data_IF_785947863080
#
_entry.id   IF_785947863080
#
_cell.length_a   1.000
_cell.length_b   1.000
_cell.length_c   1.000
_cell.angle_alpha   90.00
_cell.angle_beta   90.00
_cell.angle_gamma   90.00
#
_symmetry.space_group_name_H-M   'P 1'
#
loop_
_entity.id
_entity.type
_entity.pdbx_description
1 polymer ?
#
# COMPACT_ATOMS: atom_id res chain seq x y z
N UNK A 1 66.27 40.62 -4.11
CA UNK A 1 65.26 40.48 -5.34
C UNK A 1 63.71 40.29 -4.78
N UNK A 2 62.81 40.79 -4.94
CA UNK A 2 61.54 41.94 -4.23
C UNK A 2 60.43 40.49 -4.60
N UNK A 3 59.83 40.03 -3.03
CA UNK A 3 58.61 39.82 -3.17
C UNK A 3 57.59 40.26 -3.56
N UNK A 4 57.54 40.83 -3.91
CA UNK A 4 56.66 41.84 -4.67
C UNK A 4 56.24 41.33 -5.64
N UNK A 5 57.01 41.11 -6.82
CA UNK A 5 57.16 40.78 -8.47
C UNK A 5 57.19 39.16 -8.33
N UNK A 6 57.25 38.74 -7.56
CA UNK A 6 56.83 36.83 -7.63
C UNK A 6 55.24 37.28 -7.52
N UNK A 7 54.79 37.50 -7.05
CA UNK A 7 52.81 37.55 -6.37
C UNK A 7 52.45 37.93 -7.28
N UNK A 8 53.24 39.24 -8.33
CA UNK A 8 52.08 39.49 -9.69
C UNK A 8 52.43 38.78 -10.63
N UNK A 9 53.35 38.07 -10.96
CA UNK A 9 53.40 37.16 -12.04
C UNK A 9 52.85 35.95 -11.50
N UNK A 10 52.39 35.70 -10.35
CA UNK A 10 51.68 34.64 -9.79
C UNK A 10 49.86 34.51 -9.91
N UNK A 11 49.57 36.02 -9.62
CA UNK A 11 48.48 36.85 -10.02
C UNK A 11 47.89 36.55 -11.19
N UNK A 12 49.09 36.80 -12.31
CA UNK A 12 48.48 37.37 -14.01
C UNK A 12 48.76 35.76 -14.44
N UNK A 13 49.42 35.10 -14.06
CA UNK A 13 49.58 33.08 -14.71
C UNK A 13 47.92 32.50 -14.06
N UNK A 14 46.97 32.77 -12.89
CA UNK A 14 45.86 32.63 -12.30
C UNK A 14 44.63 33.47 -13.39
N UNK A 15 44.72 33.69 -14.75
CA UNK A 15 43.52 33.93 -15.47
C UNK A 15 42.78 32.54 -15.75
N UNK A 16 42.59 31.65 -14.74
CA UNK A 16 41.80 30.74 -15.04
C UNK A 16 39.92 31.09 -15.49
N UNK A 17 40.20 30.87 -16.59
CA UNK A 17 39.42 31.08 -18.01
C UNK A 17 37.85 30.78 -17.01
N UNK A 18 37.70 31.83 -16.89
CA UNK A 18 35.86 31.62 -16.64
C UNK A 18 35.44 30.58 -17.00
N UNK A 19 35.60 29.99 -17.98
CA UNK A 19 34.78 29.37 -19.38
C UNK A 19 35.57 27.56 -18.52
N UNK A 20 36.49 27.64 -18.43
CA UNK A 20 37.23 26.27 -18.02
C UNK A 20 36.72 25.89 -16.72
N UNK A 21 36.46 26.82 -15.74
CA UNK A 21 36.05 26.60 -14.56
C UNK A 21 33.95 26.53 -14.83
N UNK A 22 33.32 27.43 -15.13
CA UNK A 22 32.46 26.75 -15.96
C UNK A 22 32.22 25.26 -16.16
N UNK A 23 32.77 25.06 -17.43
CA UNK A 23 32.67 23.78 -17.69
C UNK A 23 33.49 22.87 -16.95
N UNK A 24 34.05 22.75 -16.01
CA UNK A 24 34.90 21.77 -14.95
C UNK A 24 33.16 21.72 -13.91
N UNK A 25 32.66 22.79 -13.18
CA UNK A 25 31.98 22.79 -12.56
C UNK A 25 30.40 22.10 -13.12
N UNK A 26 30.13 22.31 -14.41
CA UNK A 26 29.32 21.07 -14.73
C UNK A 26 29.50 20.24 -15.28
N UNK A 27 30.67 19.68 -15.84
CA UNK A 27 30.83 18.52 -15.76
C UNK A 27 30.99 17.34 -14.29
N UNK A 28 31.20 18.64 -13.66
CA UNK A 28 30.85 17.75 -11.87
C UNK A 28 29.65 17.75 -11.41
N UNK A 29 28.86 18.58 -12.28
CA UNK A 29 27.44 18.52 -11.49
C UNK A 29 27.42 17.12 -12.40
N UNK A 30 27.06 17.36 -13.97
CA UNK A 30 26.97 15.85 -14.38
C UNK A 30 27.53 14.84 -13.67
N UNK A 31 28.37 14.52 -13.39
CA UNK A 31 28.50 13.48 -12.62
C UNK A 31 28.30 13.13 -11.33
N UNK A 32 27.75 14.25 -10.62
CA UNK A 32 26.99 14.15 -9.53
C UNK A 32 25.63 13.82 -9.97
N UNK A 33 24.99 13.92 -10.97
CA UNK A 33 23.93 13.33 -11.42
C UNK A 33 23.89 12.11 -11.60
N UNK A 34 24.93 11.65 -12.66
CA UNK A 34 24.98 10.18 -12.86
C UNK A 34 25.09 9.36 -11.47
N UNK A 35 25.82 9.89 -10.67
CA UNK A 35 25.76 8.99 -9.77
C UNK A 35 25.06 8.93 -8.55
N UNK A 36 24.09 10.03 -8.90
CA UNK A 36 22.86 9.83 -7.83
C UNK A 36 21.77 9.05 -8.86
N UNK A 37 21.69 8.70 -9.94
CA UNK A 37 20.95 8.29 -10.95
C UNK A 37 20.89 6.78 -10.63
N UNK A 38 22.45 6.26 -11.01
CA UNK A 38 22.88 5.08 -10.58
C UNK A 38 22.70 4.58 -9.41
N UNK A 39 22.72 5.04 -7.81
CA UNK A 39 22.51 4.63 -6.46
C UNK A 39 21.26 4.41 -6.84
N UNK A 40 20.38 5.13 -6.85
CA UNK A 40 18.52 5.16 -6.85
C UNK A 40 18.19 3.89 -8.09
N UNK A 41 18.76 3.87 -8.91
CA UNK A 41 18.59 2.71 -9.54
C UNK A 41 18.91 1.28 -8.99
N UNK A 42 20.17 1.62 -8.36
CA UNK A 42 20.51 0.34 -7.83
C UNK A 42 19.31 0.38 -6.33
N UNK A 43 18.97 1.29 -5.62
CA UNK A 43 17.86 0.92 -4.75
C UNK A 43 17.00 -0.09 -4.92
N UNK A 44 16.20 0.99 -5.98
CA UNK A 44 14.92 0.43 -6.83
C UNK A 44 15.20 -1.31 -6.94
N UNK A 45 15.94 -1.57 -7.97
CA UNK A 45 16.49 -3.24 -7.99
C UNK A 45 16.69 -4.13 -7.08
N UNK A 46 16.95 -3.46 -5.91
CA UNK A 46 17.47 -4.19 -4.19
C UNK A 46 15.74 -4.58 -3.83
N UNK A 47 15.24 -3.43 -3.74
CA UNK A 47 14.34 -3.51 -3.33
C UNK A 47 12.85 -4.16 -4.38
N UNK A 48 12.90 -4.13 -5.32
CA UNK A 48 12.12 -5.18 -6.37
C UNK A 48 12.47 -6.41 -6.47
N UNK A 49 13.81 -6.81 -6.15
CA UNK A 49 14.59 -8.20 -5.88
C UNK A 49 13.60 -9.13 -4.54
N UNK A 50 13.84 -7.86 -3.57
CA UNK A 50 13.33 -8.18 -2.29
C UNK A 50 11.55 -8.54 -2.20
N UNK A 51 11.41 -7.64 -2.90
CA UNK A 51 9.88 -7.57 -3.20
C UNK A 51 9.28 -8.84 -3.79
N UNK A 52 9.88 -9.52 -4.88
CA UNK A 52 9.67 -10.87 -5.43
C UNK A 52 9.91 -11.95 -4.70
N UNK A 53 11.11 -11.74 -4.13
CA UNK A 53 10.93 -12.78 -2.49
C UNK A 53 10.46 -12.85 -1.49
N UNK A 54 9.59 -11.69 -1.33
CA UNK A 54 8.57 -11.64 -0.27
C UNK A 54 6.90 -12.05 -0.83
N UNK A 55 6.99 -11.98 -2.26
CA UNK A 55 5.58 -12.43 -2.83
C UNK A 55 5.55 -14.39 -2.63
N UNK A 56 6.96 -14.27 -3.32
CA UNK A 56 7.61 -15.92 -3.29
C UNK A 56 7.13 -16.19 -1.84
N UNK A 57 7.70 -15.69 -0.48
CA UNK A 57 7.24 -16.30 0.47
C UNK A 57 6.36 -16.23 1.38
N UNK A 58 4.90 -15.07 0.80
CA UNK A 58 3.69 -15.01 1.22
C UNK A 58 3.17 -16.38 2.00
N UNK A 59 3.14 -17.63 1.84
CA UNK A 59 2.61 -18.47 2.44
C UNK A 59 3.22 -18.68 3.67
N UNK A 60 4.54 -18.72 4.01
CA UNK A 60 5.08 -18.39 5.36
C UNK A 60 4.39 -16.95 6.85
N UNK A 61 4.23 -16.33 6.31
CA UNK A 61 3.85 -15.16 6.66
C UNK A 61 1.96 -15.28 7.43
N UNK A 62 1.65 -15.47 6.18
CA UNK A 62 0.24 -16.45 6.21
C UNK A 62 0.28 -17.30 7.11
N UNK A 63 0.97 -18.41 6.95
CA UNK A 63 0.87 -19.80 8.52
C UNK A 63 1.31 -18.90 9.46
N UNK A 64 2.30 -18.32 9.56
CA UNK A 64 2.25 -17.33 11.21
C UNK A 64 1.21 -16.73 11.74
N UNK A 65 0.66 -16.21 10.55
CA UNK A 65 -0.66 -15.35 11.39
C UNK A 65 -1.45 -16.09 11.88
N UNK A 66 -2.05 -17.47 11.37
CA UNK A 66 -2.77 -18.29 11.12
C UNK A 66 -2.51 -19.08 12.59
N UNK A 67 -1.32 -19.37 13.16
CA UNK A 67 -0.63 -19.63 13.87
C UNK A 67 -1.08 -19.25 15.15
N UNK A 68 -1.13 -17.55 15.02
CA UNK A 68 -1.04 -16.16 15.95
C UNK A 68 -2.59 -16.46 16.60
N UNK A 69 -3.40 -16.57 15.18
CA UNK A 69 -5.38 -16.74 15.45
C UNK A 69 -5.49 -17.87 16.27
N UNK A 70 -4.58 -19.13 15.52
CA UNK A 70 -5.46 -20.17 16.48
C UNK A 70 -4.55 -20.19 18.20
N UNK A 71 -3.92 -19.90 18.58
CA UNK A 71 -3.17 -19.44 19.77
C UNK A 71 -4.35 -18.44 20.70
N UNK A 72 -4.69 -17.39 20.02
CA UNK A 72 -6.09 -16.80 20.37
C UNK A 72 -7.26 -17.31 20.50
N UNK A 73 -7.36 -18.05 19.58
CA UNK A 73 -8.77 -19.04 19.74
C UNK A 73 -8.70 -20.03 21.03
N UNK A 74 -7.63 -20.59 21.19
CA UNK A 74 -7.36 -21.74 22.30
C UNK A 74 -7.88 -21.13 23.26
N UNK A 75 -8.22 -19.27 23.63
CA UNK A 75 -8.35 -18.76 24.79
C UNK A 75 -10.02 -18.57 24.73
N UNK A 76 -10.83 -19.09 23.64
CA UNK A 76 -12.13 -19.36 23.88
C UNK A 76 -12.57 -20.68 24.27
N UNK A 77 -11.91 -21.90 24.63
CA UNK A 77 -12.14 -23.39 25.10
C UNK A 77 -11.79 -22.82 26.96
N UNK A 78 -11.81 -21.72 27.71
CA UNK A 78 -11.03 -22.22 29.09
C UNK A 78 -12.69 -22.32 29.45
N UNK A 79 -12.72 -23.08 30.49
CA UNK A 79 -13.96 -23.54 31.21
C UNK A 79 -14.63 -22.38 31.97
N UNK A 80 -13.44 -22.03 32.21
CA UNK A 80 -14.19 -20.43 32.98
C UNK A 80 -14.40 -19.06 32.35
N UNK A 81 -14.11 -19.29 30.94
CA UNK A 81 -14.73 -18.22 29.91
C UNK A 81 -16.23 -17.41 30.95
N UNK A 82 -16.00 -16.17 30.99
CA UNK A 82 -17.08 -15.26 31.25
C UNK A 82 -17.16 -14.62 30.35
N UNK A 83 -18.50 -14.12 30.03
CA UNK A 83 -18.97 -13.45 28.60
C UNK A 83 -17.96 -11.79 28.80
N UNK A 84 -17.60 -11.21 29.24
CA UNK A 84 -16.28 -10.01 29.06
C UNK A 84 -15.03 -10.62 28.70
N UNK A 85 -14.75 -11.37 29.64
CA UNK A 85 -13.51 -12.06 28.71
C UNK A 85 -13.58 -12.64 27.06
N UNK A 86 -15.02 -13.30 26.93
CA UNK A 86 -15.02 -13.88 25.76
C UNK A 86 -15.13 -12.58 24.59
N UNK A 87 -15.99 -11.66 24.81
CA UNK A 87 -15.93 -10.60 24.09
C UNK A 87 -14.38 -9.46 23.94
N UNK A 88 -13.50 -9.68 25.21
CA UNK A 88 -12.26 -9.08 24.57
C UNK A 88 -10.99 -9.85 23.89
N UNK A 89 -11.66 -11.59 24.10
CA UNK A 89 -11.14 -12.58 22.65
C UNK A 89 -11.69 -12.33 21.24
N UNK A 90 -12.62 -12.21 21.22
CA UNK A 90 -13.71 -12.09 20.19
C UNK A 90 -12.94 -11.03 19.18
N UNK A 91 -12.92 -9.63 20.23
CA UNK A 91 -12.31 -8.10 19.99
C UNK A 91 -10.79 -8.55 19.42
N UNK A 92 -9.96 -9.28 19.89
CA UNK A 92 -8.54 -9.69 19.23
C UNK A 92 -8.77 -10.03 17.74
N UNK A 93 -9.90 -11.37 18.27
CA UNK A 93 -9.83 -11.94 16.63
C UNK A 93 -10.52 -11.42 15.51
N UNK A 94 -11.35 -10.44 15.77
CA UNK A 94 -12.28 -9.12 15.16
C UNK A 94 -10.73 -8.96 14.47
N UNK A 95 -9.73 -7.86 15.29
CA UNK A 95 -8.85 -7.24 15.01
C UNK A 95 -7.33 -7.60 14.14
N UNK A 96 -7.48 -9.52 14.13
CA UNK A 96 -6.69 -10.35 13.52
C UNK A 96 -7.13 -10.53 12.42
N UNK A 97 -8.46 -10.27 11.95
CA UNK A 97 -9.31 -10.79 10.52
C UNK A 97 -9.35 -9.66 9.81
N UNK A 98 -9.99 -8.68 10.64
CA UNK A 98 -10.74 -7.77 9.47
C UNK A 98 -9.83 -6.86 8.61
N UNK A 99 -8.53 -7.72 8.24
CA UNK A 99 -8.08 -7.26 6.94
C UNK A 99 -7.18 -8.82 6.68
N UNK A 100 -7.84 -9.68 6.79
CA UNK A 100 -7.34 -11.24 6.44
C UNK A 100 -8.47 -11.71 6.21
N UNK A 101 -9.46 -11.97 6.70
CA UNK A 101 -10.67 -13.30 6.13
C UNK A 101 -11.91 -12.18 6.36
N UNK A 102 -12.85 -11.41 5.81
CA UNK A 102 -13.90 -10.69 6.63
C UNK A 102 -15.08 -11.69 6.79
N UNK A 103 -15.12 -12.32 6.31
CA UNK A 103 -16.44 -13.48 7.13
C UNK A 103 -16.01 -13.91 8.59
N UNK A 104 -14.93 -14.22 8.66
CA UNK A 104 -14.48 -14.73 10.05
C UNK A 104 -14.17 -13.16 10.71
N UNK A 105 -14.06 -12.09 10.10
CA UNK A 105 -14.06 -10.84 11.36
C UNK A 105 -15.92 -10.84 11.27
N UNK A 106 -16.82 -10.58 10.28
CA UNK A 106 -17.90 -10.66 11.04
C UNK A 106 -18.56 -11.90 12.12
N UNK A 107 -18.29 -12.54 11.89
CA UNK A 107 -18.35 -14.05 13.09
C UNK A 107 -18.13 -13.57 13.99
N UNK A 108 -16.65 -12.95 14.78
CA UNK A 108 -16.64 -12.56 16.13
C UNK A 108 -17.46 -11.23 15.98
N UNK A 109 -17.28 -10.33 15.43
CA UNK A 109 -17.99 -9.17 15.84
C UNK A 109 -19.87 -9.37 16.28
N UNK A 110 -20.40 -9.93 15.30
CA UNK A 110 -21.56 -10.92 15.32
C UNK A 110 -22.04 -11.22 17.12
N UNK A 111 -20.72 -12.23 17.36
CA UNK A 111 -20.76 -12.64 18.59
C UNK A 111 -20.68 -11.67 20.14
N UNK A 112 -19.89 -10.56 19.62
CA UNK A 112 -19.63 -9.84 20.55
C UNK A 112 -20.37 -8.76 20.99
N UNK A 113 -21.68 -8.60 19.34
CA UNK A 113 -23.08 -7.59 19.43
C UNK A 113 -24.07 -8.72 20.31
N UNK A 114 -24.00 -10.05 20.67
CA UNK A 114 -24.65 -10.79 21.24
C UNK A 114 -24.01 -10.48 22.51
N UNK A 115 -22.89 -10.97 23.05
CA UNK A 115 -22.68 -10.73 24.65
C UNK A 115 -22.92 -9.39 24.53
N UNK A 116 -22.32 -8.25 23.85
CA UNK A 116 -23.01 -7.02 24.62
C UNK A 116 -24.48 -6.77 25.05
N UNK A 117 -25.62 -7.33 23.93
CA UNK A 117 -26.64 -7.51 24.23
C UNK A 117 -27.12 -8.33 25.35
N UNK A 118 -26.67 -9.75 25.83
CA UNK A 118 -26.67 -10.27 27.03
C UNK A 118 -25.94 -9.67 28.23
N UNK A 119 -25.42 -8.66 27.94
CA UNK A 119 -24.72 -7.95 29.22
C UNK A 119 -25.47 -6.49 29.68
N UNK A 120 -26.74 -6.02 28.67
CA UNK A 120 -26.70 -4.86 28.51
C UNK A 120 -25.97 -3.62 28.67
N UNK A 121 -25.03 -3.98 28.18
CA UNK A 121 -23.74 -2.36 28.11
C UNK A 121 -23.65 -1.64 27.01
N UNK A 122 -24.43 -0.45 26.74
CA UNK A 122 -24.80 -0.08 25.63
C UNK A 122 -23.46 0.10 24.75
N UNK A 123 -22.41 0.93 25.73
CA UNK A 123 -20.98 1.36 25.03
C UNK A 123 -20.61 0.07 24.03
N UNK A 124 -20.56 -1.24 24.21
CA UNK A 124 -20.11 -2.25 23.71
C UNK A 124 -21.13 -2.80 22.86
N UNK A 125 -22.30 -2.51 22.65
CA UNK A 125 -23.20 -2.85 21.74
C UNK A 125 -23.14 -1.79 20.62
N UNK A 126 -22.78 -0.78 20.84
CA UNK A 126 -22.07 0.20 19.87
C UNK A 126 -21.03 0.40 19.08
N UNK A 127 -19.95 -0.18 20.17
CA UNK A 127 -18.39 -0.21 19.62
C UNK A 127 -18.78 -1.80 18.38
N UNK A 128 -19.27 -2.99 19.02
CA UNK A 128 -19.56 -4.13 18.22
C UNK A 128 -20.57 -3.68 16.71
N UNK A 129 -21.43 -2.63 16.81
CA UNK A 129 -21.99 -1.87 16.11
C UNK A 129 -21.37 -1.97 14.63
N UNK A 130 -20.43 -0.64 15.36
CA UNK A 130 -19.77 0.32 14.72
C UNK A 130 -18.68 -0.68 13.89
N UNK A 131 -18.08 -1.94 14.84
CA UNK A 131 -16.89 -2.69 13.96
C UNK A 131 -17.99 -3.43 13.19
N UNK A 132 -19.14 -3.76 12.92
CA UNK A 132 -20.35 -4.34 12.06
C UNK A 132 -20.29 -4.20 11.04
N UNK A 133 -20.29 -2.69 10.79
CA UNK A 133 -20.64 -1.79 10.21
C UNK A 133 -19.38 -1.21 9.34
N UNK A 134 -18.26 -1.41 9.90
CA UNK A 134 -16.95 -0.96 9.00
C UNK A 134 -16.88 -2.65 8.20
N UNK A 135 -17.29 -3.87 8.40
CA UNK A 135 -16.62 -4.89 7.92
C UNK A 135 -17.77 -5.30 6.83
N UNK A 136 -19.07 -4.75 7.13
CA UNK A 136 -20.14 -4.17 6.11
C UNK A 136 -19.48 -3.96 4.82
N UNK A 137 -19.46 -2.52 5.40
CA UNK A 137 -19.29 -1.53 4.02
C UNK A 137 -17.80 -2.27 3.12
N UNK A 138 -16.76 -2.82 3.95
CA UNK A 138 -15.40 -3.28 3.24
C UNK A 138 -15.93 -4.45 2.66
N UNK A 139 -16.70 -5.11 2.50
CA UNK A 139 -17.29 -6.60 1.50
C UNK A 139 -18.07 -6.18 0.92
N UNK A 140 -18.84 -4.85 1.09
CA UNK A 140 -19.75 -4.56 -0.30
C UNK A 140 -21.69 -4.81 0.18
N UNK A 141 -21.19 -5.11 1.99
CA UNK A 141 -23.07 -5.31 1.73
C UNK A 141 -23.04 -3.72 2.37
N UNK A 142 -23.38 -3.27 1.84
CA UNK A 142 -23.48 -1.42 2.24
C UNK A 142 -24.96 -1.28 2.94
N UNK A 143 -25.80 -1.96 2.18
CA UNK A 143 -27.19 -2.08 2.94
C UNK A 143 -26.90 -2.51 4.65
N UNK A 144 -26.68 -3.74 4.97
CA UNK A 144 -26.43 -4.20 6.08
C UNK A 144 -25.91 -3.02 6.98
N UNK A 145 -24.56 -2.17 6.75
CA UNK A 145 -24.22 -1.35 7.33
C UNK A 145 -24.27 -0.33 7.51
N UNK A 146 -25.27 0.27 6.36
CA UNK A 146 -26.14 1.74 6.23
C UNK A 146 -27.30 1.21 7.58
N UNK A 147 -28.06 0.23 7.74
CA UNK A 147 -28.84 0.11 8.37
C UNK A 147 -28.57 -0.01 9.95
N UNK A 148 -27.34 -0.13 10.02
CA UNK A 148 -26.50 -0.06 11.45
C UNK A 148 -26.54 1.22 12.31
N UNK A 149 -26.04 1.95 10.78
CA UNK A 149 -25.59 3.30 11.25
C UNK A 149 -26.85 4.02 11.36
N UNK A 150 -28.01 3.65 10.94
CA UNK A 150 -28.99 4.64 10.80
C UNK A 150 -29.92 4.40 12.19
N UNK A 151 -29.47 3.76 12.70
CA UNK A 151 -30.01 2.95 14.23
C UNK A 151 -29.37 3.96 15.13
N UNK A 152 -28.47 4.26 15.05
CA UNK A 152 -27.42 4.88 16.10
C UNK A 152 -27.71 6.07 16.11
N UNK A 153 -27.54 6.75 17.22
CA UNK A 153 -28.19 8.52 17.45
C UNK A 153 -26.45 8.97 18.15
N UNK A 154 -26.26 9.99 17.81
CA UNK A 154 -24.61 10.43 17.90
C UNK A 154 -24.71 11.20 19.55
N UNK A 155 -25.77 11.35 19.69
CA UNK A 155 -25.97 12.55 20.50
C UNK A 155 -25.65 11.13 22.06
N UNK A 156 -26.18 10.29 21.94
CA UNK A 156 -26.24 9.41 23.15
C UNK A 156 -24.16 8.54 23.31
N UNK A 157 -23.75 9.22 22.69
CA UNK A 157 -22.36 8.62 22.39
C UNK A 157 -21.55 9.48 23.52
N UNK A 158 -20.67 8.43 24.44
CA UNK A 158 -19.10 9.01 24.68
C UNK A 158 -18.49 9.25 23.56
N UNK A 159 -17.94 10.96 24.25
CA UNK A 159 -16.84 11.33 23.45
C UNK A 159 -15.26 10.09 22.50
N UNK A 160 -15.03 9.31 22.94
CA UNK A 160 -14.29 8.07 22.28
C UNK A 160 -15.18 7.52 21.16
N UNK A 161 -16.85 7.14 21.42
CA UNK A 161 -17.29 6.02 20.58
C UNK A 161 -17.53 7.33 19.32
N UNK A 162 -17.44 8.61 19.50
CA UNK A 162 -18.05 9.70 18.94
C UNK A 162 -16.93 9.40 17.65
N UNK A 163 -15.83 9.75 17.70
CA UNK A 163 -14.45 9.43 16.68
C UNK A 163 -14.78 8.27 16.40
N UNK A 164 -14.86 7.30 16.84
CA UNK A 164 -15.11 5.97 15.84
C UNK A 164 -16.48 5.94 14.92
N UNK A 165 -17.38 6.70 15.08
CA UNK A 165 -18.96 6.74 14.58
C UNK A 165 -18.38 7.85 13.10
N UNK A 166 -17.75 8.71 13.47
CA UNK A 166 -17.37 9.53 12.29
C UNK A 166 -16.39 9.02 11.24
N UNK A 167 -15.87 8.25 12.06
CA UNK A 167 -14.48 7.25 10.97
C UNK A 167 -14.92 6.19 10.48
N UNK A 168 -16.25 5.59 10.70
CA UNK A 168 -16.27 4.27 9.98
C UNK A 168 -17.79 4.65 9.32
N UNK A 169 -18.36 6.01 9.28
CA UNK A 169 -19.18 6.69 7.99
C UNK A 169 -18.44 7.51 6.78
N UNK A 170 -17.28 7.76 7.42
CA UNK A 170 -16.13 8.41 6.21
C UNK A 170 -15.95 7.30 5.37
N UNK A 171 -15.59 6.44 6.25
CA UNK A 171 -15.25 5.04 5.44
C UNK A 171 -16.18 4.11 4.69
N UNK A 172 -17.26 4.21 5.33
CA UNK A 172 -18.85 3.73 5.00
C UNK A 172 -18.89 4.25 3.30
N UNK A 173 -18.45 6.01 3.10
CA UNK A 173 -19.16 6.70 2.20
C UNK A 173 -17.39 6.38 1.13
N UNK A 174 -16.54 6.20 1.59
CA UNK A 174 -15.18 6.40 0.60
C UNK A 174 -15.34 4.42 -0.40
N UNK A 175 -15.44 3.20 0.66
CA UNK A 175 -16.24 2.16 -0.14
C UNK A 175 -17.00 2.30 -0.83
N UNK A 176 -18.44 3.16 -0.51
CA UNK A 176 -19.44 3.33 -0.96
C UNK A 176 -19.00 4.38 -2.75
N UNK A 177 -18.45 4.94 -2.60
CA UNK A 177 -17.79 5.93 -3.81
C UNK A 177 -17.18 5.07 -4.76
N UNK A 178 -16.23 4.06 -4.34
CA UNK A 178 -15.28 3.01 -5.07
C UNK A 178 -16.33 2.11 -5.72
N UNK A 179 -16.84 2.30 -5.30
CA UNK A 179 -17.98 0.59 -5.67
C UNK A 179 -19.05 1.13 -6.87
N UNK A 180 -18.97 2.40 -6.67
CA UNK A 180 -20.34 2.99 -7.40
C UNK A 180 -19.94 3.68 -8.08
N UNK A 181 -18.63 3.74 -8.56
CA UNK A 181 -17.98 4.99 -9.43
C UNK A 181 -18.19 6.33 -9.39
N UNK A 182 -18.95 6.62 -8.32
CA UNK A 182 -19.50 7.80 -7.92
C UNK A 182 -18.97 8.80 -7.39
N UNK A 183 -17.96 9.46 -7.83
CA UNK A 183 -17.61 10.82 -7.04
C UNK A 183 -18.16 11.97 -5.90
N UNK A 184 -19.64 11.52 -6.21
CA UNK A 184 -20.69 12.83 -5.87
C UNK A 184 -20.41 12.31 -3.57
N UNK A 185 -20.28 11.18 -3.61
CA UNK A 185 -20.14 10.40 -2.41
C UNK A 185 -18.85 10.77 -1.46
N UNK A 186 -17.96 11.77 -2.43
CA UNK A 186 -16.56 12.12 -1.57
C UNK A 186 -17.16 13.33 -0.96
N UNK A 187 -18.37 13.93 -1.10
CA UNK A 187 -18.62 14.89 -0.36
C UNK A 187 -18.97 14.53 1.08
N UNK A 188 -19.79 14.06 1.07
CA UNK A 188 -20.28 12.95 1.98
C UNK A 188 -19.28 12.94 3.18
N UNK A 189 -17.74 11.91 2.64
CA UNK A 189 -16.96 11.22 3.47
C UNK A 189 -16.37 12.26 3.83
N UNK A 190 -16.48 13.68 3.30
CA UNK A 190 -15.41 14.99 3.65
C UNK A 190 -16.14 15.46 5.05
N UNK A 191 -17.28 15.48 5.10
CA UNK A 191 -18.13 16.20 5.89
C UNK A 191 -17.81 15.37 7.48
N UNK A 192 -18.09 13.90 7.48
CA UNK A 192 -17.55 12.75 8.37
C UNK A 192 -16.44 13.47 8.81
N UNK A 193 -15.41 13.11 8.00
CA UNK A 193 -13.72 13.28 8.00
C UNK A 193 -13.59 14.71 8.86
N UNK A 194 -13.85 15.63 8.41
CA UNK A 194 -14.10 17.20 9.29
C UNK A 194 -14.60 16.84 10.73
N UNK A 195 -15.92 16.51 10.79
CA UNK A 195 -16.26 15.94 12.31
C UNK A 195 -15.36 15.09 12.78
N UNK A 196 -15.06 14.28 12.49
CA UNK A 196 -13.69 13.28 12.99
C UNK A 196 -12.51 14.12 13.40
N UNK A 197 -11.89 14.65 12.36
CA UNK A 197 -10.87 15.79 12.51
C UNK A 197 -11.06 16.62 14.05
N UNK A 198 -12.34 17.58 14.29
CA UNK A 198 -12.39 17.63 15.23
C UNK A 198 -12.47 17.25 16.89
N UNK A 199 -12.32 15.90 16.95
CA UNK A 199 -12.53 14.97 17.72
C UNK A 199 -11.16 14.02 18.38
N UNK A 200 -10.41 14.06 17.43
CA UNK A 200 -9.24 13.05 17.28
C UNK A 200 -8.27 13.85 18.01
N UNK A 201 -7.51 13.49 19.01
CA UNK A 201 -5.72 13.74 19.68
C UNK A 201 -4.72 14.19 18.46
N UNK A 202 -4.29 15.54 18.30
CA UNK A 202 -3.83 16.12 17.35
C UNK A 202 -2.22 15.16 17.16
N UNK A 203 -1.72 14.76 18.37
CA UNK A 203 -0.67 14.26 18.87
C UNK A 203 -0.89 12.65 18.32
N UNK A 204 -2.12 12.04 17.95
CA UNK A 204 -2.23 10.52 17.80
C UNK A 204 -1.50 10.54 16.38
N UNK A 205 -1.15 9.31 15.60
CA UNK A 205 -0.54 8.47 14.52
C UNK A 205 -1.93 9.08 13.55
N UNK A 206 -3.04 8.30 13.69
CA UNK A 206 -4.43 8.43 12.92
C UNK A 206 -4.23 10.06 12.58
N UNK A 207 -4.19 11.01 13.51
CA UNK A 207 -4.54 12.43 13.25
C UNK A 207 -3.74 12.62 12.26
N UNK A 208 -2.29 12.72 12.65
CA UNK A 208 -0.85 13.11 11.67
C UNK A 208 -1.18 12.59 9.89
N UNK A 209 -1.18 11.65 10.14
CA UNK A 209 -1.12 10.49 8.92
C UNK A 209 -2.94 11.32 8.19
N UNK A 210 -3.67 11.20 8.35
CA UNK A 210 -5.18 11.99 7.78
C UNK A 210 -4.60 13.96 7.44
N UNK A 211 -4.01 13.89 8.09
CA UNK A 211 -3.52 15.54 7.91
C UNK A 211 -2.67 15.22 6.93
N UNK A 212 -1.68 14.08 7.06
CA UNK A 212 -0.39 14.75 5.76
C UNK A 212 -1.48 14.41 4.49
N UNK A 213 -2.42 13.48 4.38
CA UNK A 213 -3.29 13.28 3.31
C UNK A 213 -4.47 14.71 3.07
N UNK A 214 -4.56 15.14 3.72
CA UNK A 214 -5.17 16.71 3.92
C UNK A 214 -4.55 17.58 3.28
N UNK A 215 -3.34 17.88 3.71
CA UNK A 215 -1.94 18.42 2.44
C UNK A 215 -1.44 17.91 1.67
N UNK A 216 -1.42 16.96 1.11
CA UNK A 216 -0.52 16.59 0.05
C UNK A 216 -1.54 17.45 -1.58
N UNK A 217 -2.47 17.92 -1.66
CA UNK A 217 -3.12 18.63 -2.50
C UNK A 217 -2.75 20.62 -2.69
N UNK A 218 -2.89 20.32 -1.43
CA UNK A 218 -2.65 22.15 -1.49
C UNK A 218 -1.15 22.42 -0.51
N UNK A 219 -0.25 21.79 0.33
CA UNK A 219 0.89 21.94 1.21
C UNK A 219 1.39 20.99 1.13
N UNK A 220 2.36 20.25 -0.62
CA UNK A 220 2.68 19.00 -0.27
C UNK A 220 3.89 19.24 0.58
N UNK A 221 4.82 20.34 1.28
CA UNK A 221 5.76 20.58 1.57
C UNK A 221 5.82 20.24 3.27
N UNK A 222 4.29 20.69 3.52
CA UNK A 222 3.76 20.40 4.99
C UNK A 222 3.44 19.04 4.91
N UNK A 223 2.87 18.16 4.17
CA UNK A 223 2.66 16.80 3.80
C UNK A 223 4.04 15.67 4.13
N UNK A 224 4.99 16.34 3.77
CA UNK A 224 6.32 15.86 3.36
C UNK A 224 6.41 15.72 4.66
N UNK A 225 6.64 16.90 5.24
CA UNK A 225 7.39 16.61 6.84
C UNK A 225 6.62 15.70 8.12
N UNK A 226 5.20 15.91 7.65
CA UNK A 226 4.39 15.09 8.58
C UNK A 226 5.04 13.75 8.04
N UNK A 227 4.81 13.10 6.93
CA UNK A 227 4.95 11.61 7.00
C UNK A 227 6.77 11.59 7.22
N UNK A 228 7.62 12.17 6.75
CA UNK A 228 9.37 12.27 7.71
C UNK A 228 9.30 12.34 9.21
N UNK A 229 8.27 12.72 10.05
CA UNK A 229 7.99 12.55 11.26
C UNK A 229 7.79 11.26 11.81
N UNK A 230 6.73 11.10 11.06
CA UNK A 230 6.04 9.87 11.26
C UNK A 230 7.19 8.44 11.06
N UNK A 231 7.55 8.18 9.53
CA UNK A 231 8.63 7.26 9.41
C UNK A 231 9.76 7.32 10.45
N UNK A 232 10.04 8.53 10.68
CA UNK A 232 11.31 8.07 11.89
C UNK A 232 10.81 7.75 13.23
N UNK A 233 9.73 7.81 13.41
CA UNK A 233 9.71 7.22 14.65
C UNK A 233 8.57 6.05 14.65
N UNK A 234 8.68 5.22 13.54
CA UNK A 234 8.01 3.56 13.23
C UNK A 234 9.12 2.97 12.65
N UNK A 235 8.63 1.73 13.74
CA UNK A 235 9.36 0.32 13.15
C UNK A 235 9.07 0.13 11.59
N UNK A 236 10.31 -0.04 10.82
CA UNK A 236 10.27 -0.78 9.67
C UNK A 236 9.37 -2.27 9.46
N UNK A 237 8.44 -2.21 9.01
CA UNK A 237 7.93 -3.81 8.42
C UNK A 237 6.93 -3.71 9.55
N UNK A 238 6.20 -2.66 10.02
CA UNK A 238 4.58 -2.99 11.03
C UNK A 238 3.61 -2.19 9.94
N UNK A 239 2.52 -2.95 10.47
CA UNK A 239 1.41 -2.42 9.37
C UNK A 239 1.37 -0.67 9.32
N UNK A 240 1.76 0.13 10.46
CA UNK A 240 1.96 1.60 10.31
C UNK A 240 2.61 1.83 9.43
N UNK A 241 3.86 1.59 8.71
CA UNK A 241 5.03 2.22 8.55
C UNK A 241 4.71 1.46 6.96
N UNK A 242 3.89 0.58 6.69
CA UNK A 242 2.83 0.05 5.52
C UNK A 242 2.17 1.94 5.02
N UNK A 243 0.88 1.92 6.11
CA UNK A 243 0.54 2.78 5.78
C UNK A 243 1.00 4.22 5.74
N UNK A 244 2.29 4.53 6.23
CA UNK A 244 3.00 5.61 6.34
C UNK A 244 3.44 5.64 4.49
N UNK A 245 4.49 4.64 4.18
CA UNK A 245 5.03 4.52 3.12
C UNK A 245 3.94 4.32 1.77
N UNK A 246 2.85 3.84 2.01
CA UNK A 246 1.81 4.28 1.42
C UNK A 246 1.39 5.28 1.24
N UNK A 247 1.07 6.12 1.97
CA UNK A 247 1.19 7.86 2.21
C UNK A 247 2.02 8.51 1.23
N UNK A 248 3.35 8.13 1.52
CA UNK A 248 4.31 8.84 0.87
C UNK A 248 4.42 8.13 -0.97
N UNK A 249 4.19 7.20 -0.91
CA UNK A 249 4.21 7.05 -2.57
C UNK A 249 2.95 7.63 -3.42
N UNK A 250 1.80 7.73 -2.62
CA UNK A 250 0.56 8.73 -2.93
C UNK A 250 1.20 10.20 -3.28
N UNK A 251 1.62 10.79 -2.32
CA UNK A 251 2.14 12.03 -2.43
C UNK A 251 3.28 12.37 -3.35
N UNK A 252 4.39 11.36 -3.44
CA UNK A 252 5.56 11.19 -4.54
C UNK A 252 4.60 11.11 -6.06
N UNK A 253 3.56 10.47 -6.46
CA UNK A 253 2.60 10.07 -7.49
C UNK A 253 2.11 12.02 -7.63
N UNK A 254 1.67 12.42 -6.98
CA UNK A 254 0.97 13.45 -7.52
C UNK A 254 2.02 14.54 -7.81
N UNK A 255 3.29 14.72 -6.78
CA UNK A 255 4.27 15.24 -7.62
C UNK A 255 4.99 14.92 -8.81
N UNK A 256 4.70 14.05 -9.20
CA UNK A 256 5.53 13.19 -10.58
C UNK A 256 6.76 12.61 -10.29
N UNK A 257 6.57 12.09 -9.01
CA UNK A 257 8.40 11.87 -8.25
C UNK A 257 8.05 10.38 -8.89
N UNK A 258 8.60 9.71 -9.92
CA UNK A 258 7.89 8.21 -10.38
C UNK A 258 9.00 7.37 -9.18
N UNK A 259 9.96 7.63 -9.42
CA UNK A 259 10.80 6.65 -8.17
C UNK A 259 10.52 6.69 -7.01
N UNK A 260 10.72 7.67 -6.60
CA UNK A 260 9.62 7.77 -5.43
C UNK A 260 8.67 6.97 -5.07
N UNK A 261 7.85 7.14 -5.59
CA UNK A 261 6.32 6.33 -5.92
C UNK A 261 6.66 4.88 -5.93
N UNK A 262 7.38 4.47 -6.77
CA UNK A 262 8.00 2.90 -6.72
C UNK A 262 8.39 2.50 -5.50
N UNK A 263 9.62 3.36 -5.07
CA UNK A 263 10.27 2.61 -3.75
C UNK A 263 9.48 2.57 -2.15
N UNK A 264 8.38 3.85 -1.82
CA UNK A 264 7.34 3.44 -1.14
C UNK A 264 6.44 2.97 -1.10
N UNK A 265 6.22 2.47 -2.31
CA UNK A 265 5.23 1.17 -2.96
C UNK A 265 5.38 0.03 -2.62
N UNK A 266 7.08 -0.23 -2.82
CA UNK A 266 7.56 -1.55 -2.53
C UNK A 266 7.82 -2.00 -1.36
N UNK A 267 8.34 -0.57 -0.37
CA UNK A 267 8.37 -0.49 1.17
C UNK A 267 7.05 -1.20 1.88
N UNK A 268 5.64 -0.25 1.20
CA UNK A 268 4.54 -0.94 2.03
C UNK A 268 3.85 -2.06 1.58
N UNK A 269 4.48 -2.53 0.32
CA UNK A 269 4.01 -4.21 -0.63
C UNK A 269 4.54 -4.82 0.55
N UNK A 270 6.22 -4.80 1.01
CA UNK A 270 7.00 -5.78 1.78
C UNK A 270 6.22 -5.83 2.87
N UNK A 271 6.03 -5.14 3.61
CA UNK A 271 5.42 -4.53 5.13
C UNK A 271 4.11 -5.45 4.97
N UNK A 272 3.27 -4.85 4.14
CA UNK A 272 1.90 -5.52 4.31
C UNK A 272 1.69 -7.18 3.95
N UNK A 273 2.95 -7.43 3.33
CA UNK A 273 3.01 -9.01 3.13
C UNK A 273 3.47 -9.53 4.24
N UNK A 274 4.79 -9.39 4.73
CA UNK A 274 5.27 -9.41 6.41
C UNK A 274 3.98 -9.44 7.58
N UNK A 275 3.15 -8.75 7.30
CA UNK A 275 1.81 -8.83 8.67
C UNK A 275 0.68 -9.74 7.99
N UNK A 276 0.99 -10.29 6.92
CA UNK A 276 -0.07 -10.67 6.27
C UNK A 276 -1.87 -9.83 6.43
N UNK A 277 -1.44 -8.87 5.74
CA UNK A 277 -2.36 -7.92 5.58
C UNK A 277 -2.64 -7.86 3.80
N UNK A 278 -4.04 -8.17 3.73
CA UNK A 278 -4.67 -8.60 2.42
C UNK A 278 -5.57 -7.57 1.54
N UNK A 279 -5.17 -6.12 2.07
CA UNK A 279 -5.43 -5.11 1.49
C UNK A 279 -5.18 -4.57 0.16
N UNK A 280 -3.96 -5.23 0.26
CA UNK A 280 -2.74 -4.86 -1.07
C UNK A 280 -2.52 -3.61 -2.34
N UNK A 281 -2.88 -2.15 -1.64
CA UNK A 281 -3.03 -0.99 -2.68
C UNK A 281 -1.91 -1.02 -2.78
N UNK A 282 -1.01 -1.37 -2.28
CA UNK A 282 0.44 -0.48 -2.88
C UNK A 282 0.86 -2.09 -3.91
N UNK A 283 0.54 -3.21 -3.92
CA UNK A 283 0.44 -3.97 -5.25
C UNK A 283 -0.08 -4.07 -6.21
N UNK A 284 -1.75 -3.36 -6.06
CA UNK A 284 -2.26 -3.01 -7.48
C UNK A 284 -1.71 -1.40 -7.96
N UNK A 285 -1.33 -0.82 -7.31
CA UNK A 285 -0.26 0.83 -7.41
C UNK A 285 0.56 0.19 -8.46
N UNK A 286 1.67 -1.01 -7.61
CA UNK A 286 2.42 -1.01 -9.03
C UNK A 286 2.82 -2.36 -9.80
N UNK A 287 1.64 -2.89 -9.77
CA UNK A 287 1.00 -3.42 -10.97
C UNK A 287 0.56 -2.84 -12.20
N UNK A 288 -0.14 -1.43 -12.27
CA UNK A 288 -0.28 -0.09 -12.95
C UNK A 288 0.99 0.42 -13.24
N UNK A 289 1.87 0.78 -12.52
CA UNK A 289 2.86 1.35 -12.80
C UNK A 289 3.86 0.25 -13.86
N UNK A 290 3.87 -1.00 -13.55
CA UNK A 290 4.25 -1.99 -14.10
C UNK A 290 3.85 -1.77 -15.80
N UNK A 291 2.75 -2.07 -15.67
CA UNK A 291 1.91 -2.31 -16.93
C UNK A 291 2.45 -0.78 -17.53
N UNK A 292 1.86 0.18 -17.37
CA UNK A 292 2.75 1.70 -18.15
C UNK A 292 3.92 1.72 -18.38
N UNK A 293 5.02 1.27 -17.54
CA UNK A 293 6.50 0.82 -18.22
C UNK A 293 7.02 -0.46 -19.03
N UNK A 294 5.59 -1.06 -19.80
CA UNK A 294 5.44 -2.29 -20.44
C UNK A 294 6.76 -3.48 -19.73
N UNK A 295 6.43 -3.35 -18.33
CA UNK A 295 7.10 -4.34 -17.87
C UNK A 295 6.19 -5.28 -17.31
N UNK A 296 5.63 -6.13 -18.52
CA UNK A 296 4.13 -7.15 -18.16
C UNK A 296 4.62 -8.14 -17.42
N UNK A 297 5.63 -8.62 -17.03
CA UNK A 297 5.94 -9.87 -16.16
C UNK A 297 5.64 -9.23 -14.74
N UNK A 298 6.38 -8.09 -14.71
CA UNK A 298 5.93 -7.71 -12.96
C UNK A 298 4.43 -7.16 -12.73
N UNK A 299 3.94 -6.58 -13.53
CA UNK A 299 2.52 -6.08 -14.13
C UNK A 299 1.78 -7.55 -13.81
N UNK A 300 1.78 -8.57 -14.07
CA UNK A 300 0.93 -10.05 -13.81
C UNK A 300 1.33 -10.08 -12.92
N UNK A 301 2.52 -10.57 -12.30
CA UNK A 301 3.08 -10.74 -11.10
C UNK A 301 2.32 -10.37 -9.91
N UNK A 302 2.21 -8.88 -9.70
CA UNK A 302 1.86 -8.11 -8.86
C UNK A 302 0.23 -8.15 -8.84
N UNK A 303 -0.73 -8.17 -9.79
CA UNK A 303 -1.89 -8.23 -9.93
C UNK A 303 -2.91 -9.67 -9.42
N UNK A 304 -1.40 -10.58 -10.28
CA UNK A 304 -1.99 -12.08 -9.71
C UNK A 304 -1.94 -12.30 -8.18
N UNK A 305 -0.91 -11.58 -7.67
CA UNK A 305 -0.54 -11.88 -5.82
C UNK A 305 -1.48 -10.39 -5.17
N UNK A 306 -2.22 -9.86 -5.45
CA UNK A 306 -2.90 -8.63 -5.33
C UNK A 306 -4.70 -9.77 -5.24
N UNK A 307 -5.02 -9.89 -6.47
CA UNK A 307 -6.33 -10.73 -6.62
C UNK A 307 -6.04 -11.79 -5.56
N UNK A 308 -5.20 -12.72 -5.69
CA UNK A 308 -5.11 -14.03 -4.89
C UNK A 308 -5.60 -13.02 -3.11
N UNK A 309 -5.14 -11.91 -2.97
CA UNK A 309 -5.08 -11.88 -1.14
C UNK A 309 -6.91 -11.21 -1.60
N UNK A 310 -7.22 -10.20 -2.78
CA UNK A 310 -8.44 -10.20 -2.27
C UNK A 310 -9.53 -11.00 -2.12
N UNK A 311 -9.39 -12.07 -2.91
CA UNK A 311 -10.51 -13.45 -3.10
C UNK A 311 -10.07 -13.78 -1.66
N UNK A 312 -8.85 -14.44 -1.39
CA UNK A 312 -8.80 -14.79 0.25
C UNK A 312 -9.34 -13.83 1.11
N UNK A 313 -9.41 -12.25 1.22
CA UNK A 313 -10.08 -11.70 2.54
C UNK A 313 -11.33 -11.40 2.14
N UNK A 314 -12.37 -11.22 0.79
CA UNK A 314 -13.25 -10.70 0.88
C UNK A 314 -13.82 -9.44 0.81
N UNK A 315 -12.31 -8.95 0.89
CA UNK A 315 -12.43 -7.21 0.56
C UNK A 315 -13.12 -6.78 -0.64
N UNK A 316 -14.07 -6.59 -0.71
CA UNK A 316 -15.11 -6.07 -2.04
C UNK A 316 -14.88 -5.00 -2.60
N UNK A 317 -13.99 -3.72 -2.21
CA UNK A 317 -14.00 -2.63 -2.71
C UNK A 317 -12.58 -2.69 -3.59
N UNK A 318 -11.73 -3.49 -3.10
CA UNK A 318 -10.35 -3.38 -3.74
C UNK A 318 -10.45 -4.86 -4.65
N UNK A 319 -11.06 -5.87 -4.78
CA UNK A 319 -11.85 -6.39 -6.07
C UNK A 319 -12.37 -5.45 -7.19
N UNK A 320 -12.82 -4.43 -6.47
CA UNK A 320 -13.64 -3.41 -7.80
C UNK A 320 -12.33 -2.39 -8.29
N UNK A 321 -11.43 -2.44 -7.60
CA UNK A 321 -10.37 -1.98 -8.14
C UNK A 321 -9.58 -2.60 -8.71
N UNK A 322 -9.44 -3.59 -8.60
CA UNK A 322 -8.15 -4.91 -9.74
C UNK A 322 -9.17 -5.17 -10.82
N UNK A 323 -10.34 -5.05 -10.88
CA UNK A 323 -11.25 -5.78 -11.54
C UNK A 323 -11.44 -4.59 -13.27
N UNK A 324 -10.89 -3.29 -12.85
CA UNK A 324 -11.38 -2.22 -13.59
C UNK A 324 -10.13 -2.69 -14.71
N UNK A 325 -8.74 -3.03 -14.00
CA UNK A 325 -7.62 -3.13 -15.53
C UNK A 325 -7.22 -4.71 -15.29
N UNK A 326 -7.48 -5.77 -14.83
CA UNK A 326 -7.04 -7.05 -14.89
C UNK A 326 -7.03 -7.88 -15.90
N UNK A 327 -7.94 -7.67 -16.46
CA UNK A 327 -8.45 -7.79 -18.33
C UNK A 327 -7.01 -7.43 -19.35
N UNK A 328 -6.92 -5.86 -18.74
CA UNK A 328 -6.24 -5.47 -19.97
C UNK A 328 -4.52 -6.23 -19.59
N UNK A 329 -4.30 -5.65 -18.41
CA UNK A 329 -3.11 -6.59 -17.60
C UNK A 329 -2.75 -7.86 -18.17
N UNK A 330 -3.53 -8.71 -17.87
CA UNK A 330 -3.67 -9.96 -18.13
C UNK A 330 -3.66 -10.88 -19.69
N UNK A 331 -4.63 -10.24 -20.58
CA UNK A 331 -4.56 -9.77 -22.57
C UNK A 331 -2.62 -9.51 -22.79
N UNK A 332 -2.26 -8.50 -21.97
CA UNK A 332 -1.03 -7.64 -22.56
C UNK A 332 -0.32 -8.92 -22.56
N UNK A 333 -0.10 -9.69 -21.35
CA UNK A 333 0.96 -10.31 -21.01
C UNK A 333 1.08 -12.01 -21.36
N UNK A 334 -0.31 -12.35 -21.48
CA UNK A 334 -0.81 -13.48 -22.64
C UNK A 334 -0.24 -13.41 -23.95
N UNK A 335 -0.32 -12.08 -24.78
CA UNK A 335 0.01 -11.59 -25.91
C UNK A 335 1.38 -12.04 -26.11
N UNK A 336 2.08 -10.96 -25.10
CA UNK A 336 3.76 -11.16 -25.15
C UNK A 336 3.94 -12.45 -24.99
N UNK A 337 3.57 -13.15 -24.14
CA UNK A 337 4.04 -14.31 -23.79
C UNK A 337 4.24 -15.44 -25.30
N UNK A 338 2.75 -15.54 -25.53
CA UNK A 338 2.32 -16.49 -26.98
C UNK A 338 3.75 -15.66 -28.38
N UNK A 339 3.94 -13.92 -28.26
CA UNK A 339 4.83 -13.75 -29.39
C UNK A 339 6.25 -14.18 -28.90
N UNK A 340 6.71 -14.46 -27.74
CA UNK A 340 7.47 -14.71 -27.42
C UNK A 340 8.05 -16.04 -27.72
N UNK A 341 7.29 -16.78 -27.46
CA UNK A 341 7.01 -18.68 -27.51
C UNK A 341 7.23 -18.52 -29.13
N UNK A 342 6.54 -17.88 -30.30
CA UNK A 342 5.92 -18.04 -31.64
C UNK A 342 7.87 -17.62 -32.25
N UNK A 343 7.93 -16.52 -31.66
CA UNK A 343 9.95 -15.80 -31.73
C UNK A 343 11.32 -16.90 -31.90
N UNK A 344 10.75 -17.86 -30.21
CA UNK A 344 12.07 -18.88 -29.87
C UNK A 344 11.73 -19.98 -31.17
N UNK A 345 10.47 -20.54 -31.27
CA UNK A 345 10.24 -21.77 -32.18
C UNK A 345 10.93 -21.26 -33.70
N UNK A 346 10.38 -19.99 -34.15
CA UNK A 346 10.92 -19.44 -35.77
C UNK A 346 12.58 -19.35 -35.18
N UNK A 347 12.78 -19.01 -34.35
CA UNK A 347 14.68 -18.85 -34.13
C UNK A 347 15.18 -20.31 -33.94
N UNK A 348 14.26 -21.34 -33.12
CA UNK A 348 14.92 -22.53 -33.66
C UNK A 348 14.83 -23.50 -35.02
N UNK A 349 13.93 -22.75 -35.48
CA UNK A 349 13.56 -23.73 -36.95
C UNK A 349 14.82 -23.44 -37.90
N UNK A 350 14.81 -21.38 -37.84
CA UNK A 350 15.38 -21.13 -38.83
C UNK A 350 17.32 -21.42 -38.28
N UNK A 351 17.70 -21.73 -37.09
CA UNK A 351 19.28 -21.78 -36.60
C UNK A 351 19.06 -23.73 -37.23
N UNK A 352 17.91 -24.41 -36.92
CA UNK A 352 18.00 -25.60 -38.07
C UNK A 352 18.41 -26.01 -38.93
N UNK A 353 17.32 -25.20 -39.62
CA UNK A 353 17.62 -25.21 -40.83
C UNK A 353 19.16 -24.70 -41.61
N UNK A 354 19.53 -23.97 -40.92
CA UNK A 354 20.89 -23.39 -41.37
C UNK A 354 22.23 -24.02 -40.50
N UNK A 355 21.98 -24.64 -39.97
CA UNK A 355 23.20 -25.98 -39.52
C UNK A 355 22.72 -26.96 -40.42
N UNK A 356 21.37 -27.45 -41.20
CA UNK A 356 21.77 -28.94 -41.91
C UNK A 356 22.20 -28.28 -42.92
N UNK A 357 21.85 -27.10 -44.23
CA UNK A 357 22.40 -26.42 -44.80
C UNK A 357 24.39 -26.46 -45.13
N UNK A 358 24.43 -26.07 -43.67
CA UNK A 358 25.69 -25.88 -43.48
C UNK A 358 26.31 -27.36 -43.48
N UNK A 359 25.77 -28.57 -42.96
CA UNK A 359 26.39 -29.64 -42.72
C UNK A 359 26.28 -30.64 -44.56
N UNK A 360 24.93 -30.03 -45.34
CA UNK A 360 25.15 -30.33 -47.05
C UNK A 360 26.08 -30.00 -47.57
N UNK A 361 26.44 -28.54 -47.25
CA UNK A 361 27.46 -27.76 -48.15
C UNK A 361 29.21 -28.01 -47.60
N UNK A 362 29.31 -28.81 -46.62
CA UNK A 362 30.58 -29.45 -46.31
C UNK A 362 30.41 -30.66 -46.24
N UNK A 363 29.76 -31.90 -46.64
CA UNK A 363 29.74 -32.75 -47.23
C UNK A 363 29.91 -33.05 -48.40
N UNK A 364 28.70 -32.10 -49.37
CA UNK A 364 29.21 -32.06 -51.11
C UNK A 364 30.29 -30.97 -51.26
#
# INVERSE_FOLDING_TARGET
MDKSLFFIIFANNMKFNRCYLKRIVLLFLVALGIGNALYANNELKILADSLHKMIDAKPLFVQKKEQRIARIKCLLKDSGLTPDREYKVNLQLYNEYKKFNIDSAIHYVDRNLEIARQLNRNYLKYQSSLQLSLVYSMCGRYRDAELLLEKMKPSEFPRSLLATYYDTYARFWEYYSISATNNQYGKKREAYQDSLYALMDHTSFDYKLSRAYSYAGHDSTKAIKILDELLNAEEVGTPNYAMITHSYAMLSRYLKREDDAKKYLMMSAIADIQNATRETASLQALALIQYEENNLADAFKFTQSAIDDVVSSGIHFRAMEIYKFYSIINTAYQTEEARSKSNLITFLISTSVSLFLLIVLVVF
#
